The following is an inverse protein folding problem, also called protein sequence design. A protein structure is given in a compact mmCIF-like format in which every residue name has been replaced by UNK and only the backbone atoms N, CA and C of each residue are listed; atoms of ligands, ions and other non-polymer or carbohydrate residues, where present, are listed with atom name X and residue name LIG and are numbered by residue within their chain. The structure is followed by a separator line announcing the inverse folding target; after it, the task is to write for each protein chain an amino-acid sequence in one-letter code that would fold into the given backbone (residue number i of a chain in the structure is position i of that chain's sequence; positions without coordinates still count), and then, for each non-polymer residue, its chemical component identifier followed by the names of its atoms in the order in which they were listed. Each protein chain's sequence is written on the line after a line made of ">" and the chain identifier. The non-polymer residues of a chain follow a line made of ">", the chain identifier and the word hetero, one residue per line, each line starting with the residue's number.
data_IF_433440835325
#
_entry.id   IF_433440835325
#
_cell.length_a   1.000
_cell.length_b   1.000
_cell.length_c   1.000
_cell.angle_alpha   90.00
_cell.angle_beta   90.00
_cell.angle_gamma   90.00
#
_symmetry.space_group_name_H-M   'P 1'
#
loop_
_entity.id
_entity.type
_entity.pdbx_description
1 polymer ?
#
# COMPACT_ATOMS: atom_id res chain seq x y z
N UNK A 1 -29.43 70.49 25.33
CA UNK A 1 -30.39 70.80 24.19
C UNK A 1 -29.17 70.05 23.42
N UNK A 2 -29.26 68.48 23.25
CA UNK A 2 -28.49 68.38 23.03
C UNK A 2 -28.98 67.28 21.90
N UNK A 3 -30.38 67.22 21.63
CA UNK A 3 -31.34 65.94 20.99
C UNK A 3 -31.44 67.46 19.26
N UNK A 4 -31.56 68.71 20.02
CA UNK A 4 -31.69 69.52 18.66
C UNK A 4 -30.76 70.22 18.27
N UNK A 5 -29.57 69.26 18.60
CA UNK A 5 -28.08 69.67 17.59
C UNK A 5 -27.90 68.37 17.25
N UNK A 6 -28.05 67.38 17.67
CA UNK A 6 -28.53 65.81 17.11
C UNK A 6 -29.32 65.94 15.79
N UNK A 7 -30.52 66.37 15.96
CA UNK A 7 -31.40 66.80 15.02
C UNK A 7 -30.79 67.50 13.78
N UNK A 8 -30.69 68.70 14.18
CA UNK A 8 -30.00 69.80 13.35
C UNK A 8 -28.84 69.39 12.50
N UNK A 9 -27.95 68.55 12.61
CA UNK A 9 -26.63 67.79 12.24
C UNK A 9 -27.38 66.90 11.10
N UNK A 10 -28.28 66.01 11.56
CA UNK A 10 -29.22 65.37 10.46
C UNK A 10 -29.68 66.01 9.34
N UNK A 11 -30.53 66.97 9.54
CA UNK A 11 -31.31 67.78 8.59
C UNK A 11 -30.09 68.03 7.90
N UNK A 12 -28.62 68.63 7.92
CA UNK A 12 -27.75 69.17 7.01
C UNK A 12 -27.19 67.94 6.44
N UNK A 13 -27.17 66.64 7.06
CA UNK A 13 -26.69 66.06 6.19
C UNK A 13 -24.55 65.11 6.81
N UNK A 14 -24.84 66.02 7.75
CA UNK A 14 -23.11 65.69 8.46
C UNK A 14 -22.83 64.72 9.12
N UNK A 15 -24.07 64.11 9.51
CA UNK A 15 -24.08 62.71 10.03
C UNK A 15 -23.87 61.73 9.15
N UNK A 16 -24.78 61.92 7.97
CA UNK A 16 -24.68 60.74 6.63
C UNK A 16 -23.45 60.70 6.05
N UNK A 17 -22.77 61.85 6.43
CA UNK A 17 -21.13 62.40 5.63
C UNK A 17 -20.17 61.18 6.72
N UNK A 18 -20.59 61.83 7.87
CA UNK A 18 -19.38 60.80 8.78
C UNK A 18 -19.62 59.55 8.83
N UNK A 19 -20.97 59.00 8.65
CA UNK A 19 -21.10 57.34 8.43
C UNK A 19 -20.28 57.15 7.15
N UNK A 20 -20.79 58.07 5.71
CA UNK A 20 -19.65 57.50 4.77
C UNK A 20 -18.82 57.22 4.89
N UNK A 21 -18.08 58.27 5.36
CA UNK A 21 -16.60 57.96 5.79
C UNK A 21 -15.99 57.29 6.25
N UNK A 22 -16.44 57.14 7.44
CA UNK A 22 -16.23 55.29 8.55
C UNK A 22 -16.72 53.75 7.86
N UNK A 23 -17.74 53.88 7.09
CA UNK A 23 -18.16 52.85 6.20
C UNK A 23 -16.96 53.05 5.07
N UNK A 24 -16.31 54.13 4.48
CA UNK A 24 -14.95 53.91 3.44
C UNK A 24 -13.96 53.37 4.22
N UNK A 25 -13.73 53.80 5.35
CA UNK A 25 -12.32 53.64 5.97
C UNK A 25 -12.68 52.48 6.51
N UNK A 26 -13.32 51.92 7.25
CA UNK A 26 -13.91 50.25 7.72
C UNK A 26 -13.36 48.95 6.55
N UNK A 27 -14.02 49.36 4.98
CA UNK A 27 -14.31 48.62 3.99
C UNK A 27 -12.87 48.57 3.17
N UNK A 28 -12.17 49.75 3.76
CA UNK A 28 -10.55 49.65 2.93
C UNK A 28 -9.72 48.75 4.27
N UNK A 29 -10.51 48.83 5.47
CA UNK A 29 -9.12 48.41 6.30
C UNK A 29 -9.84 46.52 6.57
N UNK A 30 -10.74 45.84 6.13
CA UNK A 30 -11.17 44.74 5.31
C UNK A 30 -10.69 43.97 4.37
N UNK A 31 -10.69 44.96 3.59
CA UNK A 31 -10.02 44.43 1.90
C UNK A 31 -8.45 44.08 1.98
N UNK A 32 -7.85 45.37 3.19
CA UNK A 32 -6.46 45.67 3.31
C UNK A 32 -6.07 44.07 4.07
N UNK A 33 -7.15 43.73 5.49
CA UNK A 33 -6.71 42.82 6.17
C UNK A 33 -7.35 41.26 5.11
N UNK A 34 -7.88 41.20 4.55
CA UNK A 34 -8.60 40.25 3.35
C UNK A 34 -7.23 39.79 2.59
N UNK A 35 -6.99 41.01 2.11
CA UNK A 35 -5.52 41.00 1.20
C UNK A 35 -4.05 40.37 1.75
N UNK A 36 -4.45 40.68 2.99
CA UNK A 36 -2.77 40.37 3.94
C UNK A 36 -3.02 38.82 4.27
N UNK A 37 -4.27 38.32 4.68
CA UNK A 37 -4.76 37.02 4.55
C UNK A 37 -4.02 36.06 4.10
N UNK A 38 -5.06 36.41 2.48
CA UNK A 38 -4.74 35.97 1.34
C UNK A 38 -3.00 35.63 0.87
N UNK A 39 -2.33 36.65 0.95
CA UNK A 39 -1.05 36.49 0.80
C UNK A 39 -0.18 35.15 1.57
N UNK A 40 -0.39 35.67 2.81
CA UNK A 40 -0.23 34.60 4.21
C UNK A 40 -0.84 33.03 3.54
N UNK A 41 -1.46 32.62 3.44
CA UNK A 41 -2.56 31.64 3.52
C UNK A 41 -1.51 31.14 1.97
N UNK A 42 -1.30 31.55 0.70
CA UNK A 42 -0.33 31.38 -0.40
C UNK A 42 0.72 31.17 0.08
N UNK A 43 1.58 31.81 0.56
CA UNK A 43 3.27 31.54 1.41
C UNK A 43 2.91 30.59 1.73
N UNK A 44 2.03 30.18 3.19
CA UNK A 44 2.23 28.60 3.68
C UNK A 44 2.10 27.79 2.71
N UNK A 45 1.23 27.60 2.06
CA UNK A 45 0.72 26.31 1.02
C UNK A 45 2.03 26.41 0.16
N UNK A 46 2.63 27.22 -0.11
CA UNK A 46 3.96 26.98 -1.51
C UNK A 46 5.10 26.44 -0.53
N UNK A 47 5.48 27.36 0.86
CA UNK A 47 5.96 26.71 1.92
C UNK A 47 5.81 25.21 1.76
N UNK A 48 4.86 24.46 2.40
CA UNK A 48 4.14 23.49 2.51
C UNK A 48 4.76 22.19 1.09
N UNK A 49 4.46 22.94 0.27
CA UNK A 49 4.52 22.07 -0.80
C UNK A 49 6.12 22.00 -1.47
N UNK A 50 6.77 23.06 -0.96
CA UNK A 50 8.53 23.08 -1.10
C UNK A 50 8.71 21.87 -0.06
N UNK A 51 8.39 22.39 1.25
CA UNK A 51 8.91 21.10 1.85
C UNK A 51 8.64 19.49 1.52
N UNK A 52 7.22 19.86 1.05
CA UNK A 52 6.98 18.04 1.12
C UNK A 52 7.44 17.46 -0.34
N UNK A 53 8.34 17.90 -1.45
CA UNK A 53 8.89 18.36 -2.58
C UNK A 53 10.47 17.65 -2.05
N UNK A 54 11.29 18.50 -1.42
CA UNK A 54 12.54 18.39 -0.50
C UNK A 54 12.69 16.83 0.24
N UNK A 55 11.84 17.07 1.07
CA UNK A 55 11.49 15.71 1.74
C UNK A 55 11.43 14.35 0.82
N UNK A 56 10.24 14.82 -0.34
CA UNK A 56 10.76 13.61 -1.13
C UNK A 56 11.70 13.29 -1.94
N UNK A 57 12.67 14.25 -2.32
CA UNK A 57 13.99 14.28 -3.14
C UNK A 57 15.56 13.51 -1.63
N UNK A 58 14.83 14.23 -0.91
CA UNK A 58 15.52 13.32 0.60
C UNK A 58 15.54 12.12 0.70
N UNK A 59 14.26 11.67 0.25
CA UNK A 59 13.99 10.14 0.88
C UNK A 59 14.42 9.51 -0.77
N UNK A 60 14.11 9.92 -1.80
CA UNK A 60 15.28 9.46 -3.37
C UNK A 60 16.68 9.68 -2.99
N UNK A 61 17.35 10.10 -2.75
CA UNK A 61 18.43 10.00 -2.20
C UNK A 61 19.59 9.55 -0.98
N UNK A 62 18.56 9.20 -0.52
CA UNK A 62 19.14 8.28 1.05
C UNK A 62 18.95 6.89 0.42
N UNK A 63 17.53 6.60 -0.39
CA UNK A 63 17.65 4.91 -0.92
C UNK A 63 18.01 4.36 -2.12
N UNK A 64 18.81 5.65 -2.94
CA UNK A 64 19.98 5.56 -4.39
C UNK A 64 21.28 5.16 -3.83
N UNK A 65 21.14 6.15 -2.03
CA UNK A 65 22.67 5.77 -1.95
C UNK A 65 23.07 4.46 -0.93
N UNK A 66 21.55 3.91 -0.43
CA UNK A 66 21.76 2.53 0.01
C UNK A 66 21.42 1.44 -1.04
N UNK A 67 21.30 1.59 -2.33
CA UNK A 67 21.10 0.95 -3.29
C UNK A 67 20.18 0.12 -3.60
N UNK A 68 19.06 0.59 -3.44
CA UNK A 68 17.73 0.74 -3.89
C UNK A 68 17.11 1.51 -5.32
N UNK A 69 16.61 0.69 -6.19
CA UNK A 69 16.34 0.98 -6.76
C UNK A 69 14.87 1.37 -6.84
N UNK A 70 14.33 2.75 -6.72
CA UNK A 70 12.75 3.13 -6.04
C UNK A 70 12.17 2.83 -7.70
N UNK A 71 11.62 1.46 -8.49
CA UNK A 71 10.85 1.24 -9.45
C UNK A 71 9.96 2.69 -9.60
N UNK A 72 9.63 3.04 -10.92
CA UNK A 72 8.96 3.83 -11.60
C UNK A 72 7.13 3.87 -10.43
N UNK A 73 6.35 4.19 -10.52
CA UNK A 73 5.38 3.92 -10.01
C UNK A 73 4.23 3.17 -10.88
N UNK A 74 4.35 2.85 -12.01
CA UNK A 74 3.70 2.27 -13.01
C UNK A 74 5.02 0.37 -13.20
N UNK A 75 5.98 0.79 -12.92
CA UNK A 75 7.10 -0.62 -12.45
C UNK A 75 6.52 -0.96 -11.42
N UNK A 76 5.93 -0.36 -10.69
CA UNK A 76 5.99 -0.92 -9.02
C UNK A 76 4.79 -1.81 -8.95
N UNK A 77 3.75 -1.27 -9.76
CA UNK A 77 2.45 -1.42 -9.95
C UNK A 77 2.54 -3.08 -10.24
N UNK A 78 4.10 -3.28 -11.71
CA UNK A 78 4.20 -4.40 -12.16
C UNK A 78 4.87 -4.91 -12.23
N UNK A 79 5.80 -4.68 -10.68
CA UNK A 79 6.52 -6.04 -9.46
C UNK A 79 5.72 -6.41 -8.89
N UNK A 80 5.34 -7.72 -9.56
CA UNK A 80 4.65 -8.73 -8.75
C UNK A 80 5.72 -9.50 -7.09
N UNK A 81 4.99 -9.66 -6.20
CA UNK A 81 6.07 -9.73 -5.13
C UNK A 81 6.75 -10.77 -5.87
N UNK A 82 7.52 -11.19 -6.03
CA UNK A 82 8.24 -12.96 -6.01
C UNK A 82 8.38 -12.87 -5.10
N UNK A 83 9.54 -12.16 -4.32
CA UNK A 83 9.92 -12.41 -2.57
C UNK A 83 8.39 -12.80 -1.72
N UNK A 84 7.45 -13.31 -2.30
CA UNK A 84 6.14 -13.73 -1.42
C UNK A 84 6.26 -15.15 -1.50
N UNK A 85 7.28 -15.87 -2.96
CA UNK A 85 6.96 -16.96 -3.35
C UNK A 85 8.14 -17.95 -2.19
N UNK A 86 7.72 -18.46 -1.74
CA UNK A 86 8.64 -19.15 -0.91
C UNK A 86 8.01 -20.66 -1.38
N UNK A 87 9.36 -21.41 -1.64
CA UNK A 87 9.44 -23.08 -1.65
C UNK A 87 9.26 -23.88 -0.69
N UNK A 88 9.89 -23.40 0.45
CA UNK A 88 9.06 -24.01 1.76
C UNK A 88 8.89 -22.70 2.89
N UNK A 89 8.11 -22.85 3.61
CA UNK A 89 7.47 -21.68 4.79
C UNK A 89 8.29 -21.93 5.59
N UNK A 90 8.24 -20.92 6.86
CA UNK A 90 9.09 -20.69 7.99
C UNK A 90 8.20 -20.55 9.15
N UNK A 91 8.60 -20.80 10.15
CA UNK A 91 7.26 -20.78 11.83
C UNK A 91 7.09 -18.84 11.27
N UNK A 92 5.57 -18.96 11.34
CA UNK A 92 5.18 -17.77 11.58
C UNK A 92 4.47 -17.30 10.40
N UNK A 93 4.95 -17.68 9.04
CA UNK A 93 4.62 -17.75 7.54
C UNK A 93 3.08 -17.74 7.56
N UNK A 94 2.79 -16.46 7.02
CA UNK A 94 1.08 -17.06 6.38
C UNK A 94 0.97 -17.77 5.31
N UNK A 95 0.33 -18.81 4.64
CA UNK A 95 0.40 -19.31 3.24
C UNK A 95 -1.22 -19.25 2.78
N UNK A 96 -1.00 -18.04 1.99
CA UNK A 96 -2.20 -17.82 1.02
C UNK A 96 -2.56 -18.84 0.19
N UNK A 97 -1.46 -19.49 -0.63
CA UNK A 97 -2.13 -19.92 -1.58
C UNK A 97 -1.33 -20.89 -1.69
N UNK A 98 -1.37 -22.29 -2.85
CA UNK A 98 0.03 -23.02 -3.20
C UNK A 98 -0.26 -23.37 -4.53
N UNK A 99 1.05 -22.61 -5.61
CA UNK A 99 1.29 -22.78 -7.03
C UNK A 99 2.34 -24.32 -7.74
N UNK A 100 1.71 -24.87 -8.32
CA UNK A 100 2.74 -25.74 -8.77
C UNK A 100 3.14 -25.17 -9.90
N UNK A 101 5.04 -25.77 -9.61
CA UNK A 101 5.56 -25.13 -10.73
C UNK A 101 6.89 -26.11 -11.12
N UNK A 102 7.02 -26.36 -12.28
CA UNK A 102 7.82 -27.29 -13.47
C UNK A 102 9.08 -26.29 -13.63
N UNK A 103 10.46 -26.89 -12.77
CA UNK A 103 11.68 -26.56 -13.26
C UNK A 103 12.71 -27.82 -13.45
N UNK A 104 13.64 -27.23 -13.28
CA UNK A 104 15.39 -27.96 -13.05
C UNK A 104 15.21 -28.32 -11.80
N UNK A 105 15.81 -29.81 -11.86
CA UNK A 105 15.69 -30.04 -10.44
C UNK A 105 17.01 -29.71 -9.41
N UNK A 106 17.74 -28.77 -10.05
CA UNK A 106 18.76 -28.18 -8.91
C UNK A 106 18.18 -26.84 -8.61
N UNK A 107 17.26 -26.04 -9.29
CA UNK A 107 16.73 -25.19 -8.84
C UNK A 107 15.35 -25.55 -7.52
N UNK A 108 15.00 -26.68 -7.45
CA UNK A 108 13.90 -27.31 -6.50
C UNK A 108 14.78 -27.46 -5.18
N UNK A 109 16.10 -26.88 -5.12
CA UNK A 109 16.93 -27.85 -3.63
C UNK A 109 16.03 -27.49 -2.41
N UNK A 110 15.68 -25.50 -2.66
CA UNK A 110 14.86 -25.47 -0.99
C UNK A 110 13.07 -26.04 -1.14
N UNK A 111 12.90 -26.48 -1.81
CA UNK A 111 11.26 -26.73 -1.94
C UNK A 111 11.28 -28.00 -1.69
N UNK A 112 10.35 -27.99 -0.23
CA UNK A 112 9.79 -28.80 0.21
C UNK A 112 8.99 -30.34 -0.17
N UNK A 113 8.14 -29.80 -1.03
CA UNK A 113 7.25 -30.79 -1.82
C UNK A 113 7.82 -30.46 -3.57
N UNK A 114 8.75 -31.65 -3.96
CA UNK A 114 8.87 -31.94 -5.50
C UNK A 114 9.32 -33.13 -5.27
N UNK A 115 8.88 -33.62 -7.11
CA UNK A 115 9.05 -34.96 -7.49
C UNK A 115 10.21 -34.65 -9.06
N UNK A 116 10.80 -35.88 -8.91
CA UNK A 116 11.60 -36.37 -10.21
C UNK A 116 10.69 -36.94 -11.13
N UNK A 117 10.74 -36.12 -12.31
CA UNK A 117 9.61 -37.02 -13.37
C UNK A 117 10.83 -37.97 -14.11
N UNK A 118 10.63 -39.07 -14.29
CA UNK A 118 11.53 -40.10 -15.11
C UNK A 118 10.62 -40.50 -16.73
N UNK A 119 11.60 -40.18 -17.53
CA UNK A 119 11.16 -40.66 -18.79
C UNK A 119 10.66 -42.05 -19.07
N UNK A 120 9.47 -42.51 -19.52
CA UNK A 120 9.13 -43.71 -19.61
C UNK A 120 7.35 -43.60 -20.50
N UNK A 121 6.89 -44.68 -20.36
CA UNK A 121 5.34 -44.52 -21.29
C UNK A 121 4.67 -44.06 -20.31
N UNK A 122 4.45 -43.39 -18.83
CA UNK A 122 3.39 -42.92 -18.30
C UNK A 122 2.96 -40.95 -18.80
N UNK A 123 1.69 -41.39 -19.27
CA UNK A 123 1.01 -40.28 -19.79
C UNK A 123 1.21 -39.14 -18.76
N UNK A 124 1.16 -37.51 -19.52
CA UNK A 124 1.49 -36.89 -18.32
C UNK A 124 0.31 -36.85 -17.25
N UNK A 125 -0.63 -36.90 -18.00
CA UNK A 125 -2.56 -35.94 -17.26
C UNK A 125 -2.14 -37.63 -15.87
N UNK A 126 -1.79 -38.65 -16.05
CA UNK A 126 -1.30 -39.96 -15.42
C UNK A 126 -0.47 -39.31 -14.10
N UNK A 127 0.75 -39.20 -14.71
CA UNK A 127 1.74 -38.39 -14.11
C UNK A 127 1.47 -37.65 -12.92
N UNK A 128 0.73 -36.86 -12.87
CA UNK A 128 0.06 -35.49 -12.34
C UNK A 128 -0.68 -36.04 -11.28
N UNK A 129 -1.63 -36.98 -11.51
CA UNK A 129 -2.48 -37.74 -11.14
C UNK A 129 -2.16 -38.14 -9.42
N UNK A 130 -0.72 -38.61 -9.96
CA UNK A 130 -0.23 -39.92 -9.05
C UNK A 130 0.58 -39.25 -8.39
N UNK A 131 1.18 -38.29 -8.37
CA UNK A 131 1.77 -37.03 -8.03
C UNK A 131 0.82 -36.05 -6.84
N UNK A 132 -0.45 -35.83 -7.29
CA UNK A 132 -1.10 -35.35 -6.00
C UNK A 132 -2.01 -36.06 -5.12
N UNK A 133 -2.04 -37.80 -5.63
CA UNK A 133 -2.56 -38.73 -4.83
C UNK A 133 -1.29 -39.35 -3.52
N UNK A 134 -0.30 -39.26 -4.29
CA UNK A 134 0.74 -39.75 -3.29
C UNK A 134 0.79 -38.43 -2.59
N UNK A 135 0.60 -37.22 -1.92
CA UNK A 135 1.31 -36.04 -1.42
C UNK A 135 -0.43 -36.16 -0.43
N UNK A 136 -1.49 -36.58 -1.17
CA UNK A 136 -2.66 -36.36 -0.17
C UNK A 136 -2.82 -38.07 0.77
N UNK A 137 -2.64 -38.96 0.22
CA UNK A 137 -2.31 -40.03 1.06
C UNK A 137 -0.71 -39.60 2.25
N UNK A 138 0.52 -39.07 1.58
CA UNK A 138 1.29 -38.90 2.92
C UNK A 138 0.53 -38.39 3.97
N UNK A 139 -0.21 -37.29 3.58
CA UNK A 139 -0.91 -36.30 4.68
C UNK A 139 -2.25 -36.77 5.80
N UNK A 140 -2.51 -38.06 5.18
CA UNK A 140 -2.96 -38.69 5.96
C UNK A 140 -2.48 -39.57 7.51
N UNK A 141 -0.85 -40.10 6.95
CA UNK A 141 -0.52 -40.93 8.12
C UNK A 141 -0.07 -40.14 9.33
N UNK A 142 -0.10 -40.86 10.51
CA UNK A 142 -0.37 -40.53 11.75
C UNK A 142 1.39 -39.82 11.76
N UNK A 143 1.16 -38.80 12.80
CA UNK A 143 2.77 -37.78 12.95
C UNK A 143 3.07 -37.30 11.88
N UNK A 144 2.86 -37.47 10.42
CA UNK A 144 3.53 -36.36 9.45
C UNK A 144 2.80 -35.19 9.81
N UNK A 145 1.65 -34.83 9.74
CA UNK A 145 1.10 -33.43 10.07
C UNK A 145 1.36 -32.75 11.17
N UNK A 146 2.42 -31.64 10.87
CA UNK A 146 2.34 -30.98 12.81
C UNK A 146 1.51 -29.92 12.63
N UNK A 147 0.45 -30.05 13.41
CA UNK A 147 -0.73 -29.47 13.88
C UNK A 147 -0.18 -27.50 14.63
N UNK A 148 0.77 -27.49 14.66
CA UNK A 148 1.17 -26.43 15.17
C UNK A 148 2.21 -25.76 14.26
N UNK A 149 2.28 -26.71 13.50
CA UNK A 149 3.04 -25.37 12.41
C UNK A 149 4.60 -25.03 12.66
N UNK A 150 5.49 -25.87 13.43
CA UNK A 150 6.50 -25.20 14.32
C UNK A 150 7.90 -26.45 13.48
N UNK A 151 7.51 -27.48 12.69
CA UNK A 151 8.61 -28.11 12.16
C UNK A 151 8.41 -27.81 10.79
N UNK A 152 9.57 -27.11 9.95
CA UNK A 152 9.73 -26.86 8.34
C UNK A 152 9.74 -28.03 8.06
N UNK A 153 9.93 -29.48 8.21
CA UNK A 153 10.11 -31.02 7.74
C UNK A 153 9.19 -31.70 7.85
N UNK A 154 8.03 -31.36 8.83
CA UNK A 154 6.76 -31.76 8.77
C UNK A 154 5.97 -31.35 7.98
N UNK A 155 4.80 -31.75 7.34
CA UNK A 155 3.44 -30.92 6.82
C UNK A 155 2.88 -30.08 7.23
N UNK A 156 2.27 -29.08 7.37
CA UNK A 156 1.27 -28.30 7.89
C UNK A 156 -0.08 -28.49 7.50
N UNK A 157 -0.91 -27.95 8.69
CA UNK A 157 -2.32 -27.86 8.08
C UNK A 157 -2.76 -27.04 7.20
N UNK A 158 -2.42 -26.18 7.05
CA UNK A 158 -2.64 -25.25 5.76
C UNK A 158 -1.89 -25.63 4.33
N UNK A 159 -1.11 -26.05 4.36
CA UNK A 159 -0.31 -26.80 3.02
C UNK A 159 -1.16 -27.83 2.66
N UNK A 160 -1.28 -28.91 3.75
CA UNK A 160 -2.19 -30.31 3.49
C UNK A 160 -3.81 -29.59 2.84
N UNK A 161 -3.92 -28.57 3.49
CA UNK A 161 -5.52 -28.23 2.75
C UNK A 161 -5.47 -27.80 1.65
N UNK A 162 -4.03 -26.77 0.89
CA UNK A 162 -3.84 -26.45 -0.23
C UNK A 162 -3.31 -27.26 -1.41
N UNK A 163 -2.69 -28.85 -0.84
CA UNK A 163 -2.28 -29.14 -1.42
C UNK A 163 -3.55 -30.30 -1.73
N UNK A 164 -4.94 -31.07 -0.84
CA UNK A 164 -5.46 -31.59 -1.02
C UNK A 164 -6.80 -30.84 -2.23
N UNK A 165 -6.90 -29.11 -2.33
CA UNK A 165 -7.80 -28.66 -3.31
C UNK A 165 -7.20 -28.51 -4.80
N UNK A 166 -6.36 -28.98 -4.57
CA UNK A 166 -5.67 -29.16 -5.82
C UNK A 166 -6.36 -30.40 -6.88
N UNK A 167 -6.77 -29.78 -8.20
CA UNK A 167 -7.36 -30.64 -8.70
C UNK A 167 -6.39 -30.69 -10.26
N UNK A 168 -6.44 -31.81 -10.61
CA UNK A 168 -5.80 -32.11 -12.42
C UNK A 168 -6.66 -31.33 -13.22
N UNK A 169 -6.01 -30.21 -13.70
CA UNK A 169 -6.67 -29.88 -15.18
C UNK A 169 -6.90 -31.07 -16.30
N UNK A 170 -7.80 -31.18 -16.61
CA UNK A 170 -7.91 -31.95 -17.85
C UNK A 170 -7.45 -32.13 -19.16
#
# INVERSE_FOLDING_TARGET
>A
DEDDRAAAEALIGAAAGRQKTEAEAKARAEREAQAAAQKERRRAQHQKQQKATAEHEEIRRLMHEEGVELLEADEAEKATALDGLVGTPLVGDEIVEAIPVCAPWNALGRFKYKVKFQPGPVKKGKAVKEVLERWKLVATKKGVVDERAQDSERMWPREVELIKAFKPEE
#
